data_IF_257145528074
#
_entry.id   IF_257145528074
#
_cell.length_a   1.000
_cell.length_b   1.000
_cell.length_c   1.000
_cell.angle_alpha   90.00
_cell.angle_beta   90.00
_cell.angle_gamma   90.00
#
_symmetry.space_group_name_H-M   'P 1'
#
loop_
_entity.id
_entity.type
_entity.pdbx_description
1 polymer ?
#
# COMPACT_ATOMS: atom_id res chain seq x y z
N UNK A 1 14.28 -1.93 -17.06
CA UNK A 1 13.75 -1.93 -15.34
C UNK A 1 13.28 -3.11 -14.97
N UNK A 2 13.94 -3.46 -13.92
CA UNK A 2 13.16 -4.64 -13.07
C UNK A 2 12.60 -3.77 -11.71
N UNK A 3 11.33 -4.04 -11.44
CA UNK A 3 10.69 -3.31 -10.22
C UNK A 3 10.67 -4.84 -9.18
N UNK A 4 10.18 -4.66 -7.96
CA UNK A 4 9.79 -5.46 -7.22
C UNK A 4 8.49 -6.28 -7.80
N UNK A 5 8.55 -7.79 -8.06
CA UNK A 5 7.83 -8.52 -8.09
C UNK A 5 7.54 -10.12 -7.35
N UNK A 6 6.00 -10.61 -7.91
CA UNK A 6 6.29 -11.91 -6.74
C UNK A 6 6.22 -13.00 -7.69
N UNK A 7 7.17 -13.64 -6.99
CA UNK A 7 7.51 -14.59 -7.86
C UNK A 7 6.59 -16.03 -7.62
N UNK A 8 6.20 -16.99 -8.60
CA UNK A 8 4.80 -18.29 -7.73
C UNK A 8 5.58 -19.14 -8.94
N UNK A 9 5.35 -20.29 -8.77
CA UNK A 9 5.55 -21.42 -9.07
C UNK A 9 4.12 -21.95 -9.61
N UNK A 10 2.93 -22.20 -10.05
CA UNK A 10 1.66 -22.90 -10.99
C UNK A 10 1.60 -24.34 -10.38
N UNK A 11 0.77 -24.98 -9.27
CA UNK A 11 1.10 -26.22 -9.49
C UNK A 11 0.72 -26.72 -11.19
N UNK A 12 1.70 -27.91 -10.89
CA UNK A 12 1.33 -28.82 -12.51
C UNK A 12 0.15 -29.11 -13.17
N UNK A 13 -0.08 -28.93 -14.41
CA UNK A 13 -1.24 -29.36 -15.26
C UNK A 13 -1.64 -27.79 -15.31
N UNK A 14 -1.64 -26.77 -14.18
CA UNK A 14 -2.47 -25.47 -14.17
C UNK A 14 -2.30 -24.54 -15.09
N UNK A 15 -2.95 -23.83 -16.44
CA UNK A 15 -2.68 -23.36 -17.46
C UNK A 15 -2.68 -21.25 -17.05
N UNK A 16 -2.23 -20.79 -17.74
CA UNK A 16 -2.70 -19.11 -17.75
C UNK A 16 -3.90 -18.77 -18.05
N UNK A 17 -4.09 -18.00 -16.96
CA UNK A 17 -5.88 -17.97 -17.33
C UNK A 17 -5.60 -16.30 -17.84
N UNK A 18 -7.20 -15.89 -17.61
CA UNK A 18 -7.50 -14.18 -18.41
C UNK A 18 -8.46 -13.75 -17.32
N UNK A 19 -8.34 -14.11 -16.59
CA UNK A 19 -8.72 -13.08 -15.36
C UNK A 19 -7.79 -11.29 -15.44
N UNK A 20 -9.19 -10.75 -15.63
CA UNK A 20 -8.54 -9.63 -15.74
C UNK A 20 -7.72 -9.20 -14.16
N UNK A 21 -6.87 -7.91 -14.30
CA UNK A 21 -6.35 -6.97 -13.50
C UNK A 21 -7.25 -6.18 -12.28
N UNK A 22 -7.38 -6.42 -10.94
CA UNK A 22 -8.44 -5.19 -10.30
C UNK A 22 -8.14 -4.04 -10.72
N UNK A 23 -9.43 -2.80 -11.13
CA UNK A 23 -9.31 -1.93 -11.13
C UNK A 23 -8.26 -0.82 -9.75
N UNK A 24 -7.65 -0.34 -10.14
CA UNK A 24 -6.40 0.55 -9.53
C UNK A 24 -7.36 2.02 -10.06
N UNK A 25 -7.44 2.91 -8.90
CA UNK A 25 -7.25 4.18 -8.94
C UNK A 25 -6.07 4.86 -9.54
N UNK A 26 -6.09 5.53 -10.60
CA UNK A 26 -5.02 5.92 -11.19
C UNK A 26 -4.74 7.25 -10.87
N UNK A 27 -5.27 8.31 -9.62
CA UNK A 27 -4.97 9.77 -9.28
C UNK A 27 -4.24 9.53 -8.54
N UNK A 28 -3.39 8.45 -8.12
CA UNK A 28 -2.14 8.48 -7.62
C UNK A 28 -0.87 8.29 -7.90
N UNK A 29 -0.51 8.19 -9.51
CA UNK A 29 0.38 7.75 -10.42
C UNK A 29 0.91 5.94 -9.76
N UNK A 30 -0.51 5.33 -9.52
CA UNK A 30 -0.13 4.14 -9.56
C UNK A 30 -0.52 3.63 -10.69
N UNK A 31 0.22 2.00 -10.83
CA UNK A 31 0.33 1.40 -12.26
C UNK A 31 0.82 0.22 -11.66
N UNK A 32 -0.24 -0.87 -12.66
CA UNK A 32 0.03 -2.40 -12.41
C UNK A 32 1.29 -2.55 -13.41
N UNK A 33 2.30 -2.97 -12.61
CA UNK A 33 3.40 -3.53 -12.95
C UNK A 33 3.22 -4.92 -13.03
N UNK A 34 3.02 -5.66 -12.46
CA UNK A 34 2.67 -7.40 -12.59
C UNK A 34 1.48 -7.56 -12.75
N UNK A 35 0.76 -8.87 -13.25
CA UNK A 35 -0.56 -9.58 -13.69
C UNK A 35 -0.21 -10.96 -14.29
N UNK A 36 -0.73 -11.92 -13.53
CA UNK A 36 -0.49 -12.90 -14.22
C UNK A 36 -1.90 -13.69 -13.69
N UNK A 37 -2.49 -14.81 -14.11
CA UNK A 37 -3.22 -15.63 -13.42
C UNK A 37 -3.31 -16.86 -13.95
N UNK A 38 -3.71 -18.14 -13.17
CA UNK A 38 -3.34 -19.09 -13.01
C UNK A 38 -4.60 -20.00 -12.93
N UNK A 39 -5.41 -21.30 -14.15
CA UNK A 39 -6.57 -21.55 -13.72
C UNK A 39 -6.14 -23.11 -13.80
N UNK A 40 -6.86 -23.81 -12.89
CA UNK A 40 -7.04 -24.90 -12.71
C UNK A 40 -7.88 -25.91 -13.67
N UNK A 41 -7.49 -27.02 -14.00
CA UNK A 41 -8.72 -27.70 -15.03
C UNK A 41 -10.39 -28.17 -13.73
N UNK A 42 -10.12 -28.22 -12.20
CA UNK A 42 -11.51 -28.21 -11.60
C UNK A 42 -11.93 -27.25 -10.70
N UNK A 43 -11.20 -25.85 -11.76
CA UNK A 43 -12.28 -24.36 -11.56
C UNK A 43 -11.73 -23.44 -10.40
N UNK A 44 -10.03 -23.98 -9.57
CA UNK A 44 -9.51 -22.87 -8.50
C UNK A 44 -8.83 -22.19 -9.42
N UNK A 45 -8.12 -21.44 -9.14
CA UNK A 45 -7.36 -19.89 -9.56
C UNK A 45 -6.38 -18.96 -8.81
N UNK A 46 -5.15 -18.68 -9.45
CA UNK A 46 -4.42 -18.29 -8.98
C UNK A 46 -4.57 -16.74 -9.20
N UNK A 47 -4.26 -15.41 -8.79
CA UNK A 47 -4.16 -14.42 -9.79
C UNK A 47 -2.54 -14.07 -8.58
N UNK A 48 -2.24 -13.69 -9.53
CA UNK A 48 -0.63 -12.63 -8.78
C UNK A 48 -0.70 -10.76 -8.99
N UNK A 49 -0.25 -10.60 -8.95
CA UNK A 49 -0.11 -8.85 -9.24
C UNK A 49 0.63 -8.31 -8.10
N UNK A 50 0.76 -6.61 -8.86
CA UNK A 50 1.72 -5.82 -8.09
C UNK A 50 1.40 -4.67 -8.96
N UNK A 51 1.06 -3.44 -7.94
CA UNK A 51 0.93 -2.16 -7.92
C UNK A 51 2.44 -1.48 -7.69
N UNK A 52 2.48 -0.03 -8.90
CA UNK A 52 3.95 0.52 -8.23
C UNK A 52 3.21 1.77 -7.92
N UNK A 53 3.80 2.83 -6.83
CA UNK A 53 3.14 3.92 -6.94
C UNK A 53 4.22 4.84 -6.19
N UNK A 54 4.58 5.99 -6.92
CA UNK A 54 5.07 7.02 -6.73
C UNK A 54 5.50 7.37 -5.00
N UNK A 55 6.32 7.41 -4.73
CA UNK A 55 6.67 8.20 -3.51
C UNK A 55 7.90 9.05 -3.07
N UNK A 56 7.80 10.49 -1.95
CA UNK A 56 8.45 11.35 -2.27
C UNK A 56 9.73 10.38 -0.83
N UNK A 57 9.33 9.35 -0.28
CA UNK A 57 10.09 8.95 1.02
C UNK A 57 9.30 8.08 1.14
N UNK A 58 9.49 6.92 2.76
CA UNK A 58 8.70 6.06 3.44
C UNK A 58 8.81 6.36 4.90
N UNK A 59 7.74 6.02 5.32
CA UNK A 59 7.89 6.20 6.47
C UNK A 59 6.75 5.13 7.64
N UNK A 60 7.38 4.66 7.95
CA UNK A 60 6.47 3.00 9.33
C UNK A 60 5.39 3.65 9.45
N UNK A 61 4.41 4.82 9.73
CA UNK A 61 3.06 4.96 9.43
C UNK A 61 2.35 4.69 8.46
N UNK A 62 2.89 4.94 7.49
CA UNK A 62 2.40 4.52 5.95
C UNK A 62 1.98 3.11 5.80
N UNK A 63 2.82 1.91 6.92
CA UNK A 63 2.53 0.59 6.34
C UNK A 63 1.12 0.09 6.67
N UNK A 64 0.51 0.68 7.60
CA UNK A 64 -0.60 -0.07 7.76
C UNK A 64 -1.97 0.53 6.20
N UNK A 65 -1.87 2.00 5.79
CA UNK A 65 -2.55 2.10 5.12
C UNK A 65 -1.97 1.56 3.54
N UNK A 66 -1.11 0.84 3.37
CA UNK A 66 -0.74 0.07 2.29
C UNK A 66 -0.95 -1.21 2.22
N UNK A 67 -0.35 -1.45 3.35
CA UNK A 67 -1.11 -2.57 3.95
C UNK A 67 -2.53 -3.04 3.56
N UNK A 68 -3.42 -2.57 4.26
CA UNK A 68 -4.83 -2.13 3.62
C UNK A 68 -5.06 -2.24 2.41
N UNK A 69 -4.71 -1.20 1.35
CA UNK A 69 -4.80 -1.22 0.25
C UNK A 69 -4.48 -2.66 -0.43
N UNK A 70 -3.27 -3.03 -0.31
CA UNK A 70 -3.40 -4.46 -0.91
C UNK A 70 -3.73 -5.55 -0.71
N UNK A 71 -4.34 -5.57 0.97
CA UNK A 71 -5.45 -6.68 0.81
C UNK A 71 -6.35 -6.69 0.09
N UNK A 72 -7.03 -5.06 0.13
CA UNK A 72 -7.82 -4.75 -0.67
C UNK A 72 -7.94 -5.34 -2.23
N UNK A 73 -7.25 -5.14 -3.18
CA UNK A 73 -6.20 -5.97 -4.40
C UNK A 73 -6.44 -7.14 -4.14
N UNK A 74 -5.76 -7.85 -3.18
CA UNK A 74 -6.10 -9.28 -3.04
C UNK A 74 -7.20 -9.70 -3.22
N UNK A 75 -8.40 -9.34 -2.11
CA UNK A 75 -9.71 -9.34 -1.95
C UNK A 75 -10.82 -9.56 -3.34
N UNK A 76 -10.80 -8.47 -4.20
CA UNK A 76 -10.73 -7.97 -5.69
C UNK A 76 -10.28 -8.57 -6.40
N UNK A 77 -9.38 -9.02 -6.45
CA UNK A 77 -8.30 -9.99 -7.95
C UNK A 77 -9.58 -11.72 -7.21
N UNK A 78 -9.57 -11.92 -5.90
CA UNK A 78 -10.14 -13.16 -5.68
C UNK A 78 -11.55 -13.07 -6.00
N UNK A 79 -12.61 -11.90 -5.97
CA UNK A 79 -13.63 -11.25 -6.49
C UNK A 79 -13.70 -11.72 -7.91
N UNK A 80 -13.10 -11.10 -8.57
CA UNK A 80 -12.75 -11.45 -10.24
C UNK A 80 -12.32 -12.89 -10.90
N UNK A 81 -11.77 -13.50 -10.14
CA UNK A 81 -11.61 -15.09 -10.35
C UNK A 81 -12.46 -15.72 -9.77
N UNK A 82 -13.17 -15.39 -8.53
CA UNK A 82 -14.78 -16.30 -8.43
C UNK A 82 -16.07 -15.69 -8.88
N UNK A 83 -15.91 -14.73 -9.33
CA UNK A 83 -17.48 -13.87 -9.64
C UNK A 83 -18.26 -13.33 -8.43
N UNK A 84 -17.78 -13.48 -6.84
CA UNK A 84 -18.40 -12.69 -6.08
C UNK A 84 -17.91 -11.98 -5.00
N UNK A 85 -17.98 -11.22 -4.43
CA UNK A 85 -17.44 -10.25 -3.05
C UNK A 85 -16.75 -11.28 -2.42
N UNK A 86 -15.60 -10.81 -2.19
CA UNK A 86 -14.55 -11.47 -1.24
C UNK A 86 -13.85 -10.75 -0.11
N UNK A 87 -14.24 -11.17 0.96
CA UNK A 87 -13.49 -10.60 2.52
C UNK A 87 -12.00 -11.16 2.85
N UNK A 88 -11.16 -10.63 2.80
CA UNK A 88 -9.81 -11.02 2.73
C UNK A 88 -9.67 -10.53 4.69
N UNK A 89 -8.82 -11.92 5.22
CA UNK A 89 -9.01 -11.76 6.65
C UNK A 89 -7.45 -12.28 7.49
N UNK A 90 -6.32 -11.38 8.14
CA UNK A 90 -5.42 -12.01 8.34
C UNK A 90 -5.63 -12.93 8.70
N UNK A 91 -4.69 -14.03 8.75
CA UNK A 91 -4.85 -15.50 9.81
C UNK A 91 -3.71 -15.32 10.84
N UNK A 92 -3.04 -14.52 11.12
CA UNK A 92 -1.91 -14.28 12.21
C UNK A 92 -0.25 -14.94 11.54
N UNK A 93 -0.17 -15.05 10.92
CA UNK A 93 0.76 -16.35 9.73
C UNK A 93 1.27 -15.12 8.96
N UNK A 94 0.92 -14.35 8.56
CA UNK A 94 1.60 -13.43 7.29
C UNK A 94 0.62 -13.66 5.79
N UNK A 95 -0.40 -14.80 6.41
CA UNK A 95 -1.38 -14.72 4.96
C UNK A 95 -2.90 -14.45 5.79
N UNK A 96 -3.62 -14.41 4.14
CA UNK A 96 -4.89 -13.63 4.84
C UNK A 96 -5.98 -15.25 3.96
N UNK A 97 -6.89 -15.25 4.92
CA UNK A 97 -7.98 -16.11 4.62
C UNK A 97 -9.31 -15.23 3.49
N UNK A 98 -9.46 -16.03 2.44
CA UNK A 98 -10.54 -15.61 1.80
C UNK A 98 -11.71 -15.59 2.16
N UNK A 99 -13.21 -15.54 1.95
CA UNK A 99 -14.21 -15.73 2.15
C UNK A 99 -14.91 -14.93 1.57
N UNK A 100 -16.52 -15.86 1.30
CA UNK A 100 -17.25 -14.86 0.90
C UNK A 100 -18.00 -13.57 1.40
N UNK A 101 -17.85 -12.09 1.36
CA UNK A 101 -18.35 -11.51 1.77
C UNK A 101 -19.66 -11.22 2.58
N UNK A 102 -20.24 -11.73 1.69
CA UNK A 102 -22.05 -11.79 2.35
C UNK A 102 -22.29 -13.12 3.48
N UNK A 103 -21.40 -13.94 3.59
CA UNK A 103 -21.27 -15.09 4.70
C UNK A 103 -20.04 -15.39 5.29
N UNK A 104 -19.49 -13.77 6.15
CA UNK A 104 -18.16 -14.12 6.73
C UNK A 104 -17.84 -15.53 7.41
N UNK A 105 -18.86 -16.16 8.23
CA UNK A 105 -19.46 -17.24 8.51
C UNK A 105 -18.75 -18.63 7.84
N UNK A 106 -18.97 -18.56 6.55
CA UNK A 106 -18.90 -19.78 5.84
C UNK A 106 -17.62 -20.20 5.09
N UNK A 107 -17.14 -21.08 5.15
CA UNK A 107 -15.57 -21.92 5.12
C UNK A 107 -15.28 -21.06 3.94
N UNK A 108 -13.45 -21.18 5.04
CA UNK A 108 -12.37 -20.49 3.84
C UNK A 108 -12.56 -21.17 2.25
N UNK A 109 -12.71 -20.26 1.32
CA UNK A 109 -12.54 -20.42 0.12
C UNK A 109 -11.79 -20.31 -0.55
N UNK A 110 -10.52 -19.39 -0.01
CA UNK A 110 -9.09 -19.28 -0.59
C UNK A 110 -7.76 -18.66 0.23
N UNK A 111 -6.79 -18.66 -0.19
CA UNK A 111 -6.16 -18.23 0.55
C UNK A 111 -5.16 -16.87 -0.41
N UNK A 112 -4.62 -15.81 0.60
CA UNK A 112 -4.08 -14.66 -0.47
C UNK A 112 -3.11 -14.85 0.84
N UNK A 113 -1.45 -13.87 -0.15
CA UNK A 113 -0.39 -13.54 0.32
C UNK A 113 0.04 -12.18 0.17
N UNK A 114 0.25 -11.20 0.81
CA UNK A 114 0.40 -9.98 0.60
C UNK A 114 1.97 -9.68 0.88
N UNK A 115 2.91 -8.55 -0.49
CA UNK A 115 3.78 -8.12 -0.08
C UNK A 115 3.87 -6.46 -0.42
N UNK A 116 5.25 -6.19 0.27
CA UNK A 116 5.57 -4.62 -0.02
C UNK A 116 6.87 -4.60 0.17
N UNK A 117 7.19 -3.94 -1.16
CA UNK A 117 8.61 -3.98 -1.94
C UNK A 117 8.78 -3.04 -2.33
N UNK A 118 10.31 -1.85 -2.73
CA UNK A 118 10.78 -0.97 -2.58
C UNK A 118 11.54 -0.55 -3.82
N UNK A 119 11.94 -0.04 -4.71
CA UNK A 119 12.48 0.39 -5.85
C UNK A 119 13.09 2.34 -5.05
N UNK A 120 13.95 2.71 -5.80
CA UNK A 120 14.70 4.05 -5.25
C UNK A 120 13.68 4.97 -5.34
N UNK A 121 12.42 4.80 -6.39
CA UNK A 121 11.45 6.13 -6.42
C UNK A 121 9.85 5.46 -6.18
N UNK A 122 9.81 4.32 -5.77
CA UNK A 122 8.43 3.66 -5.60
C UNK A 122 8.19 2.59 -4.68
N UNK A 123 6.76 2.69 -3.93
CA UNK A 123 6.58 1.44 -3.23
C UNK A 123 5.45 0.32 -4.36
N UNK A 124 6.24 -0.98 -3.59
CA UNK A 124 5.23 -1.93 -5.06
C UNK A 124 4.31 -2.69 -3.64
N UNK A 125 2.90 -2.29 -4.07
CA UNK A 125 2.06 -3.41 -3.51
C UNK A 125 2.24 -4.70 -4.11
N UNK A 126 1.96 -5.38 -3.66
CA UNK A 126 2.01 -6.75 -4.35
C UNK A 126 1.19 -8.33 -3.93
N UNK A 127 0.68 -8.88 -4.56
CA UNK A 127 -0.42 -9.72 -3.76
C UNK A 127 -0.26 -11.38 -4.49
N UNK A 128 -0.45 -12.27 -4.09
CA UNK A 128 -0.62 -13.69 -4.78
C UNK A 128 -2.36 -13.94 -4.29
N UNK A 129 -3.54 -14.86 -4.89
CA UNK A 129 -4.76 -15.19 -4.13
C UNK A 129 -3.86 -16.44 -4.92
N UNK A 130 -4.92 -17.31 -4.12
CA UNK A 130 -5.67 -18.44 -4.59
C UNK A 130 -6.91 -19.24 -3.88
N UNK A 131 -7.93 -19.20 -5.10
CA UNK A 131 -9.05 -19.97 -4.61
C UNK A 131 -9.64 -21.10 -4.84
N UNK A 132 -10.78 -21.46 -4.36
CA UNK A 132 -11.45 -22.89 -4.31
C UNK A 132 -10.19 -24.42 -4.51
N UNK A 133 -9.54 -23.95 -2.75
CA UNK A 133 -8.54 -23.74 -2.38
C UNK A 133 -7.58 -24.98 -1.14
N UNK A 134 -7.41 -26.51 -1.99
CA UNK A 134 -6.91 -27.17 -1.68
C UNK A 134 -5.78 -27.05 -1.91
N UNK A 135 -5.81 -26.96 -3.39
CA UNK A 135 -4.43 -27.82 -4.44
C UNK A 135 -3.52 -26.31 -5.06
N UNK A 136 -3.59 -24.85 -4.34
CA UNK A 136 -2.90 -23.82 -4.82
C UNK A 136 -2.21 -23.91 -3.19
N UNK A 137 -2.69 -24.12 -1.79
CA UNK A 137 -2.06 -23.56 -0.97
C UNK A 137 -0.41 -23.46 -0.60
N UNK A 138 0.75 -24.40 -0.87
CA UNK A 138 1.75 -24.53 -1.31
C UNK A 138 2.10 -23.32 -2.18
N UNK A 139 1.63 -23.35 -2.84
CA UNK A 139 2.18 -22.13 -3.93
C UNK A 139 1.83 -21.09 -3.21
N UNK A 140 0.91 -20.43 -2.47
CA UNK A 140 0.74 -19.22 -1.62
C UNK A 140 1.62 -19.08 -0.60
N UNK A 141 2.36 -20.26 0.04
CA UNK A 141 2.97 -20.57 1.28
C UNK A 141 4.59 -19.91 0.79
N UNK A 142 4.89 -20.10 -0.55
CA UNK A 142 6.21 -20.53 -0.85
C UNK A 142 6.30 -19.17 -2.42
N UNK A 143 5.12 -18.24 -2.39
CA UNK A 143 5.48 -17.19 -3.07
C UNK A 143 6.18 -16.27 -2.39
N UNK A 144 7.22 -15.55 -3.52
CA UNK A 144 8.34 -14.70 -2.78
C UNK A 144 8.05 -13.04 -2.94
N UNK A 145 8.89 -12.40 -2.77
CA UNK A 145 8.68 -10.70 -3.65
C UNK A 145 10.20 -11.18 -4.05
N UNK A 146 10.52 -10.79 -5.20
CA UNK A 146 11.86 -10.62 -6.02
C UNK A 146 12.07 -9.14 -5.81
N UNK A 147 13.61 -8.84 -6.19
CA UNK A 147 13.85 -7.37 -7.03
C UNK A 147 13.76 -6.57 -5.96
N UNK A 148 13.03 -6.12 -4.73
CA UNK A 148 12.81 -4.98 -3.36
C UNK A 148 14.41 -4.42 -2.56
N UNK A 149 14.43 -3.50 -3.13
CA UNK A 149 15.94 -2.82 -2.21
C UNK A 149 14.93 -2.78 -0.59
N UNK A 150 15.80 -2.04 0.04
CA UNK A 150 15.35 -0.82 1.25
C UNK A 150 14.13 0.07 0.57
N UNK A 151 13.50 0.24 1.63
CA UNK A 151 12.20 1.82 1.54
C UNK A 151 13.31 2.69 1.14
N UNK A 152 12.76 3.95 0.40
CA UNK A 152 13.31 5.23 0.26
C UNK A 152 13.42 5.69 1.94
N UNK A 153 14.61 6.52 2.16
CA UNK A 153 14.67 7.63 3.05
C UNK A 153 13.64 8.34 3.21
N UNK A 154 13.19 9.06 4.40
CA UNK A 154 12.18 10.12 4.34
C UNK A 154 12.83 11.19 4.07
N UNK A 155 12.53 12.41 3.22
CA UNK A 155 12.92 13.85 3.30
C UNK A 155 12.63 14.23 4.40
N UNK A 156 13.06 15.51 4.58
CA UNK A 156 12.64 16.70 5.58
C UNK A 156 11.73 16.93 6.10
N UNK A 157 10.56 17.11 4.72
CA UNK A 157 9.35 17.67 4.66
C UNK A 157 8.64 16.55 5.81
N UNK A 158 8.60 14.89 4.79
CA UNK A 158 8.41 14.04 5.64
C UNK A 158 8.16 13.50 6.80
N UNK A 159 9.63 13.70 7.27
CA UNK A 159 9.88 13.53 8.88
C UNK A 159 9.54 14.74 9.49
N UNK A 160 9.24 15.85 9.26
CA UNK A 160 8.57 16.92 10.00
C UNK A 160 7.11 16.96 10.17
N UNK A 161 6.55 16.44 9.28
CA UNK A 161 5.15 16.01 9.50
C UNK A 161 4.73 15.42 10.19
N UNK A 162 5.71 13.88 9.90
CA UNK A 162 5.41 12.73 10.86
C UNK A 162 5.62 13.15 12.39
N UNK A 163 6.64 13.96 12.64
CA UNK A 163 7.13 14.24 13.95
C UNK A 163 5.64 15.24 14.37
N UNK A 164 5.31 16.43 13.68
CA UNK A 164 4.76 17.00 14.19
C UNK A 164 3.01 16.13 14.54
N UNK A 165 2.52 14.83 14.05
CA UNK A 165 1.23 14.38 13.87
C UNK A 165 1.70 13.33 15.52
N UNK A 166 2.76 12.71 15.58
CA UNK A 166 3.16 12.25 17.14
C UNK A 166 3.82 13.61 18.06
N UNK A 167 4.03 15.33 17.90
CA UNK A 167 3.93 15.66 18.79
C UNK A 167 3.39 16.78 18.54
N UNK A 168 1.95 17.03 18.54
CA UNK A 168 1.11 17.85 18.58
C UNK A 168 1.39 18.94 19.64
N UNK A 169 1.16 18.51 20.90
CA UNK A 169 1.54 19.78 21.92
C UNK A 169 2.43 20.79 21.60
N UNK A 170 3.92 20.40 21.80
CA UNK A 170 5.23 20.89 21.31
C UNK A 170 5.03 21.69 19.77
N UNK A 171 4.55 21.26 18.67
CA UNK A 171 4.30 21.70 17.88
C UNK A 171 3.46 22.81 17.56
N UNK A 172 2.56 22.67 18.09
CA UNK A 172 1.76 23.76 18.41
C UNK A 172 1.99 24.76 19.03
N UNK A 173 2.69 24.78 20.42
CA UNK A 173 3.38 25.57 21.06
C UNK A 173 4.49 26.52 19.89
N UNK A 174 5.66 25.49 19.25
CA UNK A 174 6.23 26.29 18.53
C UNK A 174 5.53 27.02 17.17
N UNK A 175 4.34 27.10 16.66
CA UNK A 175 3.86 27.36 16.01
C UNK A 175 3.19 29.14 16.36
N UNK A 176 2.41 28.58 17.21
CA UNK A 176 1.98 29.80 18.29
C UNK A 176 3.07 30.53 18.59
N UNK A 177 4.55 30.35 18.83
CA UNK A 177 5.36 31.36 19.18
C UNK A 177 5.81 31.49 17.93
N UNK A 178 6.18 31.01 17.16
CA UNK A 178 6.67 31.49 15.89
C UNK A 178 5.58 32.67 15.15
N UNK A 179 4.13 32.56 15.29
CA UNK A 179 2.81 33.52 14.78
C UNK A 179 3.18 34.49 15.68
N UNK A 180 3.59 34.59 17.02
CA UNK A 180 3.17 35.34 17.88
C UNK A 180 4.62 36.67 17.42
N UNK A 181 5.75 35.96 17.14
CA UNK A 181 7.18 36.45 16.79
C UNK A 181 6.82 37.18 15.78
N UNK A 182 6.79 36.58 14.37
CA UNK A 182 6.59 37.06 13.43
C UNK A 182 4.76 38.33 13.01
N UNK A 183 3.74 38.31 13.92
CA UNK A 183 2.87 39.40 14.66
C UNK A 183 4.12 40.58 15.09
N UNK A 184 4.94 40.35 16.13
CA UNK A 184 5.48 41.37 17.00
C UNK A 184 6.20 42.68 15.75
N UNK A 185 7.18 41.19 15.01
CA UNK A 185 8.30 41.52 14.54
C UNK A 185 7.40 42.80 12.96
N UNK A 186 6.10 42.22 12.51
CA UNK A 186 5.13 42.77 11.87
C UNK A 186 4.92 43.99 12.09
N UNK A 187 4.46 44.32 13.45
CA UNK A 187 3.48 45.38 14.28
C UNK A 187 4.93 46.53 14.11
N UNK A 188 6.03 46.28 14.75
CA UNK A 188 7.47 47.14 14.78
C UNK A 188 8.06 47.35 13.32
N UNK A 189 8.06 46.57 12.44
CA UNK A 189 8.73 47.07 11.23
C UNK A 189 7.56 47.75 10.83
N UNK A 190 6.17 48.03 10.88
CA UNK A 190 5.69 48.91 10.73
C UNK A 190 5.43 50.15 11.00
N UNK A 191 5.60 50.30 12.31
CA UNK A 191 6.16 51.64 13.44
C UNK A 191 7.30 52.71 12.27
N UNK A 192 6.71 52.74 11.11
CA UNK A 192 7.98 53.79 10.96
C UNK A 192 8.23 55.30 11.67
N UNK A 193 9.62 55.18 11.88
CA UNK A 193 10.21 56.41 12.43
C UNK A 193 9.87 57.66 12.05
N UNK A 194 8.70 58.02 12.62
CA UNK A 194 8.49 59.72 12.39
C UNK A 194 9.59 60.08 13.23
N UNK A 195 10.96 60.83 12.31
CA UNK A 195 11.91 61.50 12.46
C UNK A 195 11.15 62.75 12.39
N UNK A 196 10.54 63.08 13.54
CA UNK A 196 10.53 64.83 13.76
C UNK A 196 11.27 65.65 13.13
N UNK A 197 11.88 65.82 12.13
CA UNK A 197 11.84 67.30 11.94
C UNK A 197 12.06 68.32 12.95
N UNK A 198 12.87 68.62 13.53
CA UNK A 198 12.19 69.88 14.49
C UNK A 198 13.53 71.28 13.76
N UNK A 199 13.14 71.85 12.98
CA UNK A 199 13.07 72.75 12.62
C UNK A 199 12.89 74.25 13.87
#
# INVERSE_FOLDING_TARGET
MSGARVVVVPPSGWRVGSIAPPKINESAGAEIVQHASFESPNGGAITVGCVATSIPGWVEDMRPAVEGRTVALAGASAALATGAPIDARPDGTGTFELRAANDIAAPVIGHARTFIGFDTQRVHTCWVTCTRATTCQSTIATARLDGSTAPPSPGLALTGVTWAVHHPTPFALALATTLTITTLLAVTLRRKPRHRAQI
#
